data_IF_645675828442
#
_entry.id   IF_645675828442
#
_cell.length_a   1.000
_cell.length_b   1.000
_cell.length_c   1.000
_cell.angle_alpha   90.00
_cell.angle_beta   90.00
_cell.angle_gamma   90.00
#
_symmetry.space_group_name_H-M   'P 1'
#
loop_
_entity.id
_entity.type
_entity.pdbx_description
1 polymer ?
#
# COMPACT_ATOMS: atom_id res chain seq x y z
N UNK A 1 -2.19 -11.04 -19.90
CA UNK A 1 -2.08 -11.74 -19.61
C UNK A 1 -0.87 -12.57 -19.98
N UNK A 2 -0.35 -12.69 -21.26
CA UNK A 2 0.53 -13.99 -21.42
C UNK A 2 2.04 -12.73 -21.79
N UNK A 3 1.27 -11.51 -21.71
CA UNK A 3 3.29 -10.79 -21.81
C UNK A 3 3.50 -11.01 -20.69
N UNK A 4 2.92 -11.01 -19.65
CA UNK A 4 3.42 -10.93 -18.23
C UNK A 4 3.61 -12.60 -17.37
N UNK A 5 3.36 -13.45 -18.13
CA UNK A 5 3.49 -14.87 -18.07
C UNK A 5 4.92 -15.37 -18.74
N UNK A 6 5.27 -14.44 -19.81
CA UNK A 6 6.13 -14.82 -20.71
C UNK A 6 7.38 -14.37 -19.77
N UNK A 7 7.44 -13.18 -19.12
CA UNK A 7 8.45 -12.37 -18.16
C UNK A 7 8.34 -13.06 -16.85
N UNK A 8 7.69 -13.92 -16.69
CA UNK A 8 7.66 -15.15 -14.99
C UNK A 8 7.51 -13.96 -14.30
N UNK A 9 6.52 -13.14 -14.47
CA UNK A 9 5.62 -12.37 -13.52
C UNK A 9 4.51 -12.64 -13.07
N UNK A 10 4.06 -13.65 -13.46
CA UNK A 10 2.92 -14.27 -12.91
C UNK A 10 3.08 -15.38 -12.07
N UNK A 11 2.13 -15.97 -11.40
CA UNK A 11 2.53 -17.30 -10.41
C UNK A 11 2.20 -18.16 -11.46
N UNK A 12 3.29 -19.39 -11.19
CA UNK A 12 3.34 -20.24 -11.98
C UNK A 12 3.00 -21.30 -10.97
N UNK A 13 1.85 -22.23 -11.81
CA UNK A 13 0.73 -22.89 -10.91
C UNK A 13 1.55 -24.10 -10.52
N UNK A 14 2.43 -24.61 -11.64
CA UNK A 14 3.32 -25.53 -11.49
C UNK A 14 4.20 -25.84 -9.75
N UNK A 15 4.76 -24.72 -10.39
CA UNK A 15 6.12 -23.92 -9.16
C UNK A 15 4.91 -23.96 -7.69
N UNK A 16 3.78 -23.27 -7.79
CA UNK A 16 2.81 -23.53 -6.43
C UNK A 16 2.45 -24.13 -5.81
N UNK A 17 1.75 -25.46 -6.64
CA UNK A 17 1.30 -26.45 -6.55
C UNK A 17 2.81 -27.57 -5.51
N UNK A 18 4.08 -27.17 -6.20
CA UNK A 18 5.26 -28.02 -5.49
C UNK A 18 5.67 -27.60 -3.95
N UNK A 19 4.77 -26.40 -3.91
CA UNK A 19 4.97 -25.61 -2.69
C UNK A 19 3.88 -25.99 -1.74
N UNK A 20 3.13 -26.97 -2.19
CA UNK A 20 1.69 -27.33 -1.48
C UNK A 20 0.53 -26.50 -1.40
N UNK A 21 1.02 -25.05 -1.96
CA UNK A 21 0.23 -23.88 -2.37
C UNK A 21 -1.33 -23.98 -3.09
N UNK A 22 -2.11 -24.26 -2.38
CA UNK A 22 -3.57 -23.70 -3.14
C UNK A 22 -3.76 -22.56 -4.50
N UNK A 23 -4.79 -22.76 -5.06
CA UNK A 23 -4.40 -21.17 -6.15
C UNK A 23 -5.35 -20.02 -5.39
N UNK A 24 -6.11 -20.87 -4.29
CA UNK A 24 -6.77 -19.61 -4.26
C UNK A 24 -5.66 -18.75 -3.23
N UNK A 25 -4.91 -18.83 -2.95
CA UNK A 25 -2.96 -17.92 -1.71
C UNK A 25 -2.19 -18.04 -2.99
N UNK A 26 -2.22 -18.08 -3.79
CA UNK A 26 -1.30 -17.58 -5.09
C UNK A 26 -1.13 -16.56 -5.02
N UNK A 27 -1.60 -15.16 -4.85
CA UNK A 27 -2.14 -14.23 -4.55
C UNK A 27 -1.29 -13.79 -3.12
N UNK A 28 -0.06 -13.94 -2.70
CA UNK A 28 0.84 -13.82 -1.44
C UNK A 28 1.96 -12.96 -1.42
N UNK A 29 1.69 -11.93 -1.57
CA UNK A 29 2.90 -10.79 -1.52
C UNK A 29 3.04 -10.60 0.11
N UNK A 30 4.60 -10.72 0.31
CA UNK A 30 5.52 -10.23 0.93
C UNK A 30 5.76 -12.11 1.68
N UNK A 31 5.26 -12.58 1.48
CA UNK A 31 5.50 -14.33 2.03
C UNK A 31 6.37 -14.48 1.28
N UNK A 32 7.34 -15.67 2.09
CA UNK A 32 8.66 -16.11 1.62
C UNK A 32 8.22 -17.26 0.72
N UNK A 33 7.34 -17.83 0.54
CA UNK A 33 6.90 -18.99 -0.81
C UNK A 33 6.02 -17.89 -2.38
N UNK A 34 6.24 -16.87 -2.33
CA UNK A 34 5.30 -16.05 -3.12
C UNK A 34 5.90 -16.66 -4.50
N UNK A 35 5.70 -16.49 -5.50
CA UNK A 35 5.95 -16.96 -7.14
C UNK A 35 5.65 -15.79 -7.92
N UNK A 36 5.34 -14.73 -7.99
CA UNK A 36 4.52 -13.77 -9.03
C UNK A 36 2.94 -13.70 -8.71
N UNK A 37 2.66 -12.68 -9.37
CA UNK A 37 1.38 -11.81 -9.19
C UNK A 37 0.03 -13.02 -9.72
N UNK A 38 -1.07 -12.75 -9.45
CA UNK A 38 -2.32 -13.29 -9.90
C UNK A 38 -3.11 -12.48 -10.69
N UNK A 39 -3.10 -12.52 -11.84
CA UNK A 39 -3.89 -11.54 -12.20
C UNK A 39 -5.45 -11.41 -12.15
N UNK A 40 -6.22 -10.29 -12.13
CA UNK A 40 -7.47 -9.81 -11.93
C UNK A 40 -8.07 -9.25 -12.86
N UNK A 41 -9.11 -8.61 -12.88
CA UNK A 41 -9.95 -7.97 -13.52
C UNK A 41 -10.61 -6.80 -12.39
N UNK A 42 -10.60 -5.59 -12.52
CA UNK A 42 -11.59 -4.25 -11.70
C UNK A 42 -11.21 -3.31 -12.08
N UNK A 43 -12.05 -2.15 -11.61
CA UNK A 43 -12.17 -0.61 -11.81
C UNK A 43 -12.67 -0.67 -10.71
N UNK A 44 -12.21 1.05 -10.45
CA UNK A 44 -13.47 1.70 -9.62
C UNK A 44 -13.46 3.53 -10.06
N UNK A 45 -13.97 4.04 -9.14
CA UNK A 45 -14.41 5.59 -9.21
C UNK A 45 -14.08 6.18 -8.29
N UNK A 46 -13.67 7.12 -8.08
CA UNK A 46 -13.32 7.87 -7.07
C UNK A 46 -13.77 9.70 -7.44
N UNK A 47 -14.79 10.18 -6.44
CA UNK A 47 -14.74 11.44 -6.77
C UNK A 47 -14.20 11.98 -6.14
N UNK A 48 -13.82 13.20 -6.60
CA UNK A 48 -12.28 14.15 -6.10
C UNK A 48 -13.15 15.65 -6.22
N UNK A 49 -13.12 16.12 -5.36
CA UNK A 49 -13.55 17.94 -5.44
C UNK A 49 -12.67 18.29 -4.19
N UNK A 50 -13.11 19.55 -4.22
CA UNK A 50 -12.60 20.66 -3.48
C UNK A 50 -13.48 20.93 -2.05
N UNK A 51 -12.55 20.87 -0.81
CA UNK A 51 -13.07 20.77 0.23
C UNK A 51 -14.29 21.97 0.65
N UNK A 52 -13.79 22.84 0.03
CA UNK A 52 -15.06 24.01 0.05
C UNK A 52 -16.39 23.53 -0.65
N UNK A 53 -16.44 22.94 -1.89
CA UNK A 53 -17.55 21.96 -2.65
C UNK A 53 -18.15 21.20 -1.83
N UNK A 54 -17.17 20.46 -1.43
CA UNK A 54 -17.77 19.16 -0.41
C UNK A 54 -18.55 19.64 0.81
N UNK A 55 -18.03 20.83 1.36
CA UNK A 55 -18.92 21.58 2.45
C UNK A 55 -20.10 22.33 1.93
N UNK A 56 -19.74 22.64 1.19
CA UNK A 56 -21.36 24.08 0.37
C UNK A 56 -22.40 22.64 0.18
N UNK A 57 -21.79 21.49 -0.13
CA UNK A 57 -23.17 20.94 -1.18
C UNK A 57 -23.10 19.58 -0.15
N UNK A 58 -22.85 19.64 1.38
CA UNK A 58 -22.65 18.29 2.51
C UNK A 58 -22.83 17.36 1.41
N UNK A 59 -21.39 17.16 0.78
CA UNK A 59 -20.97 15.85 0.69
C UNK A 59 -20.65 14.70 1.47
N UNK A 60 -20.99 13.72 1.68
CA UNK A 60 -19.91 12.77 2.46
C UNK A 60 -18.60 12.73 1.79
N UNK A 61 -17.69 12.98 3.06
CA UNK A 61 -15.86 12.93 2.74
C UNK A 61 -15.51 12.08 3.25
N UNK A 62 -15.21 11.14 2.75
CA UNK A 62 -14.26 9.75 2.87
C UNK A 62 -13.05 9.88 3.60
N UNK A 63 -12.33 10.66 2.74
CA UNK A 63 -10.70 10.98 3.09
C UNK A 63 -10.85 12.19 2.69
N UNK A 64 -9.22 13.02 3.19
CA UNK A 64 -8.52 13.98 2.01
C UNK A 64 -7.55 13.69 1.78
N UNK A 65 -6.93 14.09 0.26
CA UNK A 65 -5.93 14.02 -0.57
C UNK A 65 -5.04 14.90 0.49
N UNK A 66 -4.27 14.12 0.72
CA UNK A 66 -3.41 15.34 2.13
C UNK A 66 -1.47 15.41 1.12
N UNK A 67 -1.34 14.39 0.41
CA UNK A 67 -0.52 14.33 -0.90
C UNK A 67 -0.69 13.33 -2.00
N UNK A 68 -0.46 13.92 -3.22
CA UNK A 68 -0.21 13.30 -4.18
C UNK A 68 1.12 13.57 -5.62
N UNK A 69 1.80 12.84 -5.68
CA UNK A 69 2.93 12.73 -6.79
C UNK A 69 2.98 11.60 -7.55
N UNK A 70 3.74 11.92 -8.87
CA UNK A 70 4.32 10.94 -9.38
C UNK A 70 5.58 11.26 -10.05
N UNK A 71 6.51 10.13 -9.65
CA UNK A 71 7.88 9.99 -9.58
C UNK A 71 8.33 9.28 -10.78
N UNK A 72 9.09 9.01 -11.31
CA UNK A 72 9.82 8.31 -12.33
C UNK A 72 11.62 8.18 -11.73
N UNK A 73 11.84 6.66 -11.84
CA UNK A 73 13.24 6.06 -11.27
C UNK A 73 13.99 6.52 -12.42
N UNK A 74 13.92 6.97 -13.97
CA UNK A 74 14.89 6.95 -15.18
C UNK A 74 15.96 5.67 -14.86
N UNK A 75 15.53 4.63 -14.67
CA UNK A 75 16.63 3.54 -14.88
C UNK A 75 16.79 2.82 -16.12
N UNK A 76 15.52 2.92 -16.42
CA UNK A 76 15.04 1.40 -17.59
C UNK A 76 13.73 1.90 -17.80
N UNK A 77 13.37 1.10 -19.38
CA UNK A 77 12.13 1.96 -19.85
C UNK A 77 11.33 1.03 -20.17
N UNK A 78 11.71 -0.24 -19.56
CA UNK A 78 10.31 -1.33 -19.34
C UNK A 78 10.47 -2.15 -18.52
N UNK A 79 11.00 -2.01 -17.57
CA UNK A 79 11.01 -3.39 -16.32
C UNK A 79 10.00 -2.34 -15.30
N UNK A 80 9.61 -2.78 -14.36
CA UNK A 80 8.96 -2.25 -13.40
C UNK A 80 9.92 -0.93 -12.43
N UNK A 81 9.69 -0.23 -12.03
CA UNK A 81 10.67 0.66 -10.97
C UNK A 81 11.14 0.36 -9.39
N UNK A 82 12.32 -0.03 -9.22
CA UNK A 82 12.46 -0.27 -8.13
C UNK A 82 12.04 0.57 -6.58
N UNK A 83 11.41 1.78 -7.05
CA UNK A 83 10.90 2.84 -6.53
C UNK A 83 11.81 3.95 -6.00
N UNK A 84 12.69 3.97 -6.61
CA UNK A 84 13.85 4.78 -5.91
C UNK A 84 13.25 6.17 -6.04
N UNK A 85 12.85 6.74 -7.27
CA UNK A 85 11.81 7.88 -7.87
C UNK A 85 11.65 8.49 -6.63
N UNK A 86 10.04 7.70 -6.10
CA UNK A 86 9.34 7.92 -5.01
C UNK A 86 10.19 7.57 -3.41
N UNK A 87 11.36 7.78 -3.62
CA UNK A 87 12.16 8.61 -2.37
C UNK A 87 12.09 9.79 -2.42
N UNK A 88 11.71 10.11 -3.59
CA UNK A 88 11.78 11.80 -3.97
C UNK A 88 10.81 12.74 -2.69
N UNK A 89 9.96 11.81 -2.46
CA UNK A 89 8.56 12.12 -1.29
C UNK A 89 9.53 12.78 -0.07
N UNK A 90 10.35 11.86 0.13
CA UNK A 90 11.35 12.32 1.18
C UNK A 90 12.07 13.01 1.50
N UNK A 91 12.47 13.46 -0.15
CA UNK A 91 13.53 14.45 0.00
C UNK A 91 13.50 15.72 0.92
N UNK A 92 14.62 16.16 1.49
CA UNK A 92 14.78 17.40 2.59
C UNK A 92 14.36 17.03 4.26
N UNK A 93 13.81 15.66 4.30
CA UNK A 93 13.77 14.60 5.07
C UNK A 93 12.46 15.72 6.24
N UNK A 94 12.54 15.94 7.15
CA UNK A 94 11.58 16.29 7.96
C UNK A 94 11.20 17.92 7.27
N UNK A 95 11.91 18.29 6.46
CA UNK A 95 11.36 19.90 5.45
C UNK A 95 11.03 19.44 4.14
N UNK A 96 10.72 17.65 4.00
CA UNK A 96 10.44 17.63 2.78
C UNK A 96 9.27 17.69 2.52
N UNK A 97 8.75 17.91 0.93
CA UNK A 97 7.28 18.43 0.85
C UNK A 97 6.32 17.65 1.22
N UNK A 98 6.36 16.05 1.52
CA UNK A 98 5.70 15.28 1.99
C UNK A 98 5.05 15.45 3.11
N UNK A 99 6.43 15.62 3.91
CA UNK A 99 5.88 16.02 5.42
C UNK A 99 5.23 17.51 5.70
N UNK A 100 5.89 18.37 4.47
CA UNK A 100 5.13 20.00 4.60
C UNK A 100 3.39 20.03 4.41
N UNK A 101 3.26 19.21 3.49
CA UNK A 101 1.56 19.35 2.81
C UNK A 101 1.13 18.56 3.65
N UNK A 102 1.39 17.16 4.69
CA UNK A 102 0.96 16.83 5.91
C UNK A 102 0.87 17.65 6.99
N UNK A 103 1.61 18.50 7.75
CA UNK A 103 1.42 18.97 8.72
C UNK A 103 0.44 20.43 8.50
N UNK A 104 -0.12 21.01 6.96
CA UNK A 104 -1.16 21.80 6.67
C UNK A 104 -2.34 21.46 7.16
N UNK A 105 -2.22 19.73 7.27
CA UNK A 105 -3.61 19.40 8.08
C UNK A 105 -3.63 18.60 9.05
N UNK A 106 -2.62 19.56 9.75
CA UNK A 106 -2.23 18.47 11.26
C UNK A 106 -2.12 17.31 11.82
N UNK A 107 -1.55 16.77 10.34
CA UNK A 107 -0.97 15.30 10.25
C UNK A 107 0.76 15.00 10.37
N UNK A 108 1.46 14.63 11.09
CA UNK A 108 2.71 14.36 11.23
C UNK A 108 3.42 13.27 11.07
N UNK A 109 4.60 13.39 10.65
CA UNK A 109 5.19 11.25 10.00
C UNK A 109 4.60 10.47 11.01
N UNK A 110 4.38 10.77 11.94
CA UNK A 110 3.54 9.40 13.59
C UNK A 110 2.60 9.33 12.97
N UNK A 111 1.72 9.94 12.68
CA UNK A 111 0.23 9.86 12.11
C UNK A 111 -0.10 9.27 11.11
N UNK A 112 0.78 8.48 10.29
CA UNK A 112 0.98 7.95 9.52
C UNK A 112 0.96 6.38 9.81
N UNK A 113 0.12 6.02 10.04
CA UNK A 113 -0.50 4.55 10.76
C UNK A 113 -0.43 3.35 9.51
N UNK A 114 -0.60 3.54 8.52
CA UNK A 114 -0.86 2.55 7.70
C UNK A 114 0.13 2.42 5.96
N UNK A 115 0.84 1.64 5.19
CA UNK A 115 1.10 1.97 4.06
C UNK A 115 -0.04 1.22 3.06
N UNK A 116 -0.12 1.18 2.42
CA UNK A 116 -0.51 -0.19 1.22
C UNK A 116 -0.14 0.32 -0.22
N UNK A 117 0.95 -0.86 0.21
CA UNK A 117 2.06 -1.55 -1.03
C UNK A 117 1.36 -1.71 -2.45
N UNK A 118 1.98 -0.87 -3.23
CA UNK A 118 2.07 -1.78 -4.72
C UNK A 118 1.77 -3.48 -4.46
N UNK A 119 2.81 -4.08 -3.81
CA UNK A 119 2.75 -5.35 -3.91
C UNK A 119 2.21 -6.52 -4.56
N UNK A 120 3.31 -7.04 -5.84
CA UNK A 120 2.63 -7.44 -6.83
C UNK A 120 3.10 -9.31 -6.45
N UNK A 121 3.49 -9.56 -4.84
CA UNK A 121 4.20 -11.09 -5.02
C UNK A 121 5.09 -11.33 -5.75
N UNK A 122 5.63 -10.71 -5.64
CA UNK A 122 6.84 -11.19 -6.85
C UNK A 122 8.52 -10.94 -6.02
N UNK A 123 9.38 -11.67 -6.41
CA UNK A 123 10.34 -11.44 -5.96
C UNK A 123 11.58 -10.45 -6.47
N UNK A 124 11.09 -9.47 -7.42
CA UNK A 124 11.74 -8.57 -7.61
C UNK A 124 11.06 -7.22 -7.19
N UNK A 125 9.61 -7.07 -7.10
CA UNK A 125 8.99 -5.81 -6.44
C UNK A 125 8.81 -5.81 -4.90
N UNK A 126 8.58 -6.64 -4.52
CA UNK A 126 8.08 -6.74 -2.78
C UNK A 126 9.12 -6.22 -2.01
N UNK A 127 10.47 -6.95 -2.26
CA UNK A 127 11.64 -6.12 -1.47
C UNK A 127 12.20 -4.63 -1.96
N UNK A 128 11.91 -4.34 -2.90
CA UNK A 128 12.19 -3.17 -3.59
C UNK A 128 11.67 -2.25 -2.42
N UNK A 129 10.32 -2.39 -2.97
CA UNK A 129 9.35 -1.64 -2.19
C UNK A 129 9.39 -1.56 -0.83
N UNK A 130 9.23 -2.45 -0.24
CA UNK A 130 9.84 -2.59 1.30
C UNK A 130 10.63 -1.71 1.79
N UNK A 131 12.30 -2.02 1.00
CA UNK A 131 13.51 -1.14 1.06
C UNK A 131 12.71 0.74 0.95
N UNK A 132 12.18 0.88 0.01
CA UNK A 132 11.28 2.19 -0.49
C UNK A 132 10.95 2.35 1.14
N UNK A 133 10.34 2.00 1.60
CA UNK A 133 9.02 2.35 2.67
C UNK A 133 9.60 2.65 4.25
N UNK A 134 10.62 1.70 4.12
CA UNK A 134 11.26 1.76 5.28
C UNK A 134 12.60 2.83 5.32
N UNK A 135 13.34 3.34 4.21
CA UNK A 135 13.67 4.76 3.61
C UNK A 135 13.23 5.56 4.04
N UNK A 136 12.26 5.52 3.48
CA UNK A 136 11.27 6.64 3.53
C UNK A 136 10.14 6.94 4.68
N UNK A 137 10.62 5.98 5.55
CA UNK A 137 9.93 6.17 7.24
C UNK A 137 11.08 6.85 8.30
N UNK A 138 12.45 6.70 7.97
CA UNK A 138 13.20 7.53 8.27
C UNK A 138 13.64 8.47 8.01
N UNK A 139 13.67 8.84 6.86
CA UNK A 139 13.79 10.10 5.80
C UNK A 139 12.99 11.02 6.54
N UNK A 140 11.50 10.98 6.16
CA UNK A 140 10.44 11.67 7.07
C UNK A 140 10.50 11.82 8.77
N UNK A 141 11.32 11.34 9.50
CA UNK A 141 11.90 11.02 10.75
C UNK A 141 10.45 10.63 11.73
N UNK A 142 10.09 9.51 11.21
CA UNK A 142 9.36 8.88 12.35
C UNK A 142 10.01 8.42 13.15
N UNK A 143 9.29 8.84 14.54
CA UNK A 143 10.37 7.89 15.60
C UNK A 143 10.27 6.31 16.06
N UNK A 144 11.45 5.79 16.35
CA UNK A 144 11.65 4.58 16.42
C UNK A 144 11.44 4.00 16.94
N UNK A 145 10.49 2.36 16.67
CA UNK A 145 9.70 1.75 17.23
C UNK A 145 8.01 2.56 16.93
N UNK A 146 7.71 3.25 16.56
CA UNK A 146 6.40 3.66 15.99
C UNK A 146 5.83 2.91 14.91
N UNK A 147 4.91 1.48 14.76
CA UNK A 147 4.63 1.07 13.94
C UNK A 147 4.22 1.78 12.56
N UNK A 148 4.52 1.00 10.79
CA UNK A 148 3.93 1.21 10.24
C UNK A 148 2.92 -0.01 9.63
N UNK A 149 1.79 0.01 9.44
CA UNK A 149 1.48 -1.16 9.44
C UNK A 149 1.38 -1.36 7.76
N UNK A 150 1.86 -2.97 7.16
CA UNK A 150 1.54 -3.04 5.83
C UNK A 150 0.02 -3.68 5.04
N UNK A 151 -0.35 -3.03 4.29
CA UNK A 151 -1.55 -4.27 3.36
C UNK A 151 -1.39 -4.05 2.35
N UNK A 152 -1.13 -5.09 1.46
CA UNK A 152 -0.90 -5.68 0.11
C UNK A 152 -2.66 -6.51 -0.37
N UNK A 153 -3.14 -5.61 -0.65
CA UNK A 153 -4.27 -5.37 -1.14
C UNK A 153 -4.64 -6.45 -2.22
N UNK A 154 -3.37 -6.63 -3.55
CA UNK A 154 -3.30 -7.52 -4.08
C UNK A 154 -3.25 -8.74 -3.69
N UNK A 155 -3.16 -8.95 -2.38
CA UNK A 155 -3.80 -10.61 -1.75
C UNK A 155 -4.93 -11.08 -1.82
N UNK A 156 -5.79 -9.83 -1.76
CA UNK A 156 -7.63 -10.31 -1.57
C UNK A 156 -7.79 -9.86 -3.23
N UNK A 157 -7.16 -9.46 -3.73
CA UNK A 157 -8.08 -8.20 -5.54
C UNK A 157 -7.05 -9.12 -6.29
N UNK A 158 -6.34 -9.92 -5.77
CA UNK A 158 -5.47 -9.76 -7.67
C UNK A 158 -5.02 -8.61 -8.08
N UNK A 159 -3.63 -8.77 -9.18
CA UNK A 159 -3.72 -7.75 -9.51
C UNK A 159 -4.14 -7.40 -11.20
N UNK A 160 -4.90 -6.23 -10.99
CA UNK A 160 -6.27 -5.41 -11.80
C UNK A 160 -5.29 -4.23 -12.57
N UNK A 161 -4.31 -4.18 -13.00
CA UNK A 161 -3.39 -3.53 -13.49
C UNK A 161 -3.39 -2.23 -12.92
N UNK A 162 -4.09 -1.27 -14.56
CA UNK A 162 -5.24 0.13 -14.13
C UNK A 162 -5.87 0.37 -12.87
N UNK A 163 -6.37 -0.83 -12.69
CA UNK A 163 -7.35 -0.41 -11.58
C UNK A 163 -7.12 -0.85 -10.14
N UNK A 164 -5.67 -1.20 -9.74
CA UNK A 164 -5.22 -1.86 -8.84
C UNK A 164 -5.20 -0.83 -7.55
N UNK A 165 -4.70 0.27 -8.19
CA UNK A 165 -4.79 1.70 -7.15
C UNK A 165 -5.60 2.24 -6.91
N UNK A 166 -6.97 2.14 -7.64
CA UNK A 166 -8.16 2.23 -6.74
C UNK A 166 -8.44 1.52 -5.66
N UNK A 167 -8.31 -0.06 -5.52
CA UNK A 167 -8.72 -1.21 -5.15
C UNK A 167 -8.00 -0.61 -3.61
N UNK A 168 -6.77 -0.12 -3.77
CA UNK A 168 -5.60 0.41 -2.51
C UNK A 168 -6.16 1.48 -2.18
N UNK A 169 -6.55 3.16 -2.85
CA UNK A 169 -7.30 3.78 -1.87
C UNK A 169 -8.80 3.85 -1.13
N UNK A 170 -9.50 2.27 -2.20
CA UNK A 170 -10.58 2.49 -0.97
C UNK A 170 -10.87 1.55 -0.43
N UNK A 171 -9.32 0.70 -0.12
CA UNK A 171 -8.95 -0.04 1.28
C UNK A 171 -9.16 0.77 1.99
N UNK A 172 -7.82 1.83 1.94
CA UNK A 172 -7.58 2.85 2.80
C UNK A 172 -8.96 3.46 3.33
N UNK A 173 -9.75 4.20 2.44
CA UNK A 173 -11.14 4.82 3.01
C UNK A 173 -11.84 3.76 3.61
N UNK A 174 -11.91 2.68 4.03
CA UNK A 174 -12.53 1.57 4.54
C UNK A 174 -11.96 1.43 5.76
N UNK A 175 -10.40 1.54 6.03
CA UNK A 175 -10.01 1.67 7.02
C UNK A 175 -9.63 2.56 8.02
N UNK A 176 -10.07 3.59 7.32
CA UNK A 176 -10.21 5.15 8.24
C UNK A 176 -11.61 4.96 8.34
N UNK A 177 -12.74 4.53 8.07
CA UNK A 177 -14.16 4.46 8.58
C UNK A 177 -14.61 3.04 9.83
N UNK A 178 -13.41 2.18 9.37
CA UNK A 178 -13.60 1.31 10.73
C UNK A 178 -12.78 1.09 11.39
N UNK A 179 -11.75 1.59 11.49
CA UNK A 179 -10.21 1.81 12.22
C UNK A 179 -9.58 0.01 12.34
N UNK A 180 -9.96 -0.62 11.22
CA UNK A 180 -9.30 -1.95 11.02
C UNK A 180 -8.70 -2.30 10.17
N UNK A 181 -7.58 -2.59 10.13
CA UNK A 181 -6.29 -3.19 9.42
C UNK A 181 -6.48 -4.63 8.84
N UNK A 182 -7.25 -4.85 7.65
CA UNK A 182 -7.04 -6.34 6.92
C UNK A 182 -6.04 -7.06 7.16
N UNK A 183 -6.32 -8.85 7.31
CA UNK A 183 -5.72 -9.18 6.86
C UNK A 183 -4.74 -9.02 5.87
N UNK A 184 -3.00 -9.58 5.91
CA UNK A 184 -2.58 -9.69 4.36
C UNK A 184 -2.97 -11.56 4.05
N UNK A 185 -3.76 -11.58 3.47
CA UNK A 185 -4.26 -12.91 2.34
C UNK A 185 -3.13 -13.70 2.46
N UNK A 186 -3.26 -14.99 2.36
CA UNK A 186 -2.43 -15.89 2.02
C UNK A 186 -0.82 -15.59 2.40
N UNK A 187 -0.69 -14.61 3.58
CA UNK A 187 0.62 -14.40 4.40
C UNK A 187 1.12 -15.08 5.71
N UNK A 188 1.82 -16.47 5.23
CA UNK A 188 1.96 -17.06 6.36
C UNK A 188 2.79 -17.11 6.92
N UNK A 189 4.26 -16.67 6.13
CA UNK A 189 5.49 -16.31 6.54
C UNK A 189 5.95 -15.26 6.05
N UNK A 190 6.01 -13.95 6.89
CA UNK A 190 6.92 -12.64 6.00
C UNK A 190 8.72 -13.40 5.49
N UNK A 191 8.78 -13.09 4.59
CA UNK A 191 10.28 -13.38 3.95
C UNK A 191 11.30 -12.61 4.89
N UNK A 192 12.27 -13.33 5.38
CA UNK A 192 12.73 -12.50 6.27
C UNK A 192 14.04 -11.62 5.61
N UNK A 193 13.87 -11.47 4.12
CA UNK A 193 14.69 -10.85 3.34
C UNK A 193 13.55 -9.36 3.40
N UNK A 194 12.67 -9.54 3.96
CA UNK A 194 11.93 -8.47 4.02
C UNK A 194 11.90 -7.36 5.22
N UNK A 195 12.04 -8.54 6.17
CA UNK A 195 12.03 -8.00 7.49
C UNK A 195 13.64 -7.13 8.22
N UNK A 196 13.83 -6.02 7.27
CA UNK A 196 14.92 -4.90 7.74
C UNK A 196 14.82 -4.00 8.96
N UNK A 197 13.78 -3.78 9.22
CA UNK A 197 13.41 -2.81 9.91
C UNK A 197 12.10 -2.71 11.03
N UNK A 198 12.55 -1.47 12.03
CA UNK A 198 11.90 -2.22 13.25
C UNK A 198 10.21 -1.35 13.08
N UNK A 199 10.38 -0.52 11.45
CA UNK A 199 8.92 0.33 11.65
C UNK A 199 7.80 -0.79 11.18
N UNK A 200 8.21 -1.49 10.27
CA UNK A 200 6.93 -2.08 9.25
C UNK A 200 6.63 -3.34 9.87
N UNK A 201 5.30 -3.40 10.05
CA UNK A 201 4.32 -4.71 10.94
C UNK A 201 3.39 -5.09 9.68
N UNK A 202 3.93 -6.65 9.35
CA UNK A 202 2.62 -7.18 8.66
C UNK A 202 1.90 -8.15 8.96
N UNK A 203 0.36 -7.71 9.21
CA UNK A 203 -0.75 -8.15 9.32
C UNK A 203 -1.07 -9.60 9.06
N UNK A 204 -1.31 -10.38 9.89
CA UNK A 204 -1.75 -11.57 9.65
C UNK A 204 -3.44 -12.07 10.13
N UNK A 205 -3.77 -10.93 10.72
CA UNK A 205 -5.21 -11.18 10.97
C UNK A 205 -5.54 -10.07 11.31
N UNK A 206 -6.98 -9.79 10.95
CA UNK A 206 -7.43 -8.43 11.31
C UNK A 206 -7.07 -7.71 12.48
N UNK A 207 -6.72 -6.65 12.60
CA UNK A 207 -6.03 -5.58 13.87
C UNK A 207 -6.83 -4.78 14.08
N UNK A 208 -7.94 -4.49 14.86
CA UNK A 208 -7.89 -3.08 14.84
C UNK A 208 -6.79 -1.81 15.98
N UNK A 209 -6.34 -0.61 14.87
CA UNK A 209 -5.85 0.24 15.47
C UNK A 209 -6.29 1.22 15.75
N UNK A 210 -7.81 1.48 15.94
CA UNK A 210 -8.58 2.87 15.90
C UNK A 210 -9.94 2.82 16.08
N UNK A 211 -10.55 3.94 16.71
CA UNK A 211 -11.88 3.84 16.31
C UNK A 211 -12.84 4.06 15.18
N UNK A 212 -13.87 4.29 15.27
CA UNK A 212 -14.09 3.81 13.88
C UNK A 212 -15.83 2.76 13.86
N UNK A 213 -16.48 2.43 12.70
CA UNK A 213 -17.80 1.50 12.83
C UNK A 213 -17.40 0.45 12.91
N UNK A 214 -17.87 -0.30 13.31
CA UNK A 214 -17.74 -1.95 13.16
C UNK A 214 -18.93 -2.40 11.88
N UNK A 215 -18.71 -3.56 11.34
CA UNK A 215 -19.40 -4.34 10.51
C UNK A 215 -21.15 -4.01 10.71
N UNK A 216 -21.35 -3.75 11.73
CA UNK A 216 -22.92 -3.25 11.94
C UNK A 216 -23.72 -1.49 12.14
N UNK A 217 -22.21 -1.22 11.92
CA UNK A 217 -22.18 0.50 11.99
C UNK A 217 -22.92 1.18 13.08
N UNK A 218 -21.93 0.14 14.19
CA UNK A 218 -22.02 0.98 15.41
C UNK A 218 -20.55 1.56 15.99
N UNK A 219 -20.57 2.44 16.82
CA UNK A 219 -19.41 3.07 16.91
C UNK A 219 -18.20 2.67 18.10
N UNK A 220 -17.32 2.40 17.39
CA UNK A 220 -16.19 1.91 18.55
C UNK A 220 -15.36 2.71 19.07
N UNK A 221 -14.68 2.28 20.32
CA UNK A 221 -13.62 3.40 21.36
C UNK A 221 -12.72 3.12 20.33
N UNK A 222 -11.91 4.27 20.67
CA UNK A 222 -10.35 4.64 20.32
C UNK A 222 -10.47 6.26 19.41
N UNK A 223 -9.39 6.54 18.98
CA UNK A 223 -9.04 7.92 17.90
C UNK A 223 -9.46 7.50 16.90
N UNK A 224 -9.72 8.13 15.96
CA UNK A 224 -9.59 7.69 14.76
C UNK A 224 -8.32 7.55 13.48
N UNK A 225 -8.04 6.63 12.67
CA UNK A 225 -6.77 6.25 12.22
C UNK A 225 -7.15 7.78 11.39
N UNK A 226 -5.39 8.72 11.28
CA UNK A 226 -5.66 9.38 10.79
C UNK A 226 -5.03 9.79 9.21
N UNK A 227 -3.85 8.83 9.20
CA UNK A 227 -3.23 8.94 7.92
C UNK A 227 -3.15 7.36 7.64
N UNK A 228 -2.49 7.11 5.99
CA UNK A 228 -2.10 6.32 5.18
C UNK A 228 -1.70 6.77 3.76
N UNK A 229 -0.51 5.83 3.58
CA UNK A 229 -0.29 6.15 2.26
C UNK A 229 -0.16 4.89 1.76
N UNK A 230 -0.66 5.06 -0.29
CA UNK A 230 -0.93 4.26 -1.17
C UNK A 230 0.41 4.06 -2.30
N UNK A 231 1.41 3.08 -2.83
CA UNK A 231 1.89 3.24 -3.60
C UNK A 231 1.71 2.67 -4.63
N UNK A 232 1.93 3.24 -5.72
CA UNK A 232 1.56 2.14 -7.13
C UNK A 232 2.94 2.52 -7.77
N UNK A 233 3.43 1.02 -8.22
CA UNK A 233 4.73 0.93 -9.07
C UNK A 233 4.34 0.48 -10.43
N UNK A 234 4.53 0.91 -11.66
CA UNK A 234 4.41 0.52 -13.16
C UNK A 234 5.59 0.11 -13.99
N UNK A 235 5.42 -0.14 -14.95
CA UNK A 235 5.96 -0.22 -16.88
C UNK A 235 6.55 0.72 -16.57
N UNK A 236 7.89 1.16 -17.40
CA UNK A 236 8.29 2.69 -17.19
C UNK A 236 8.73 3.31 -16.64
N UNK A 237 8.82 3.01 -15.42
CA UNK A 237 9.34 3.55 -14.20
C UNK A 237 8.68 4.61 -13.35
N UNK A 238 7.44 4.57 -13.45
CA UNK A 238 6.67 5.58 -12.69
C UNK A 238 5.72 4.80 -11.83
N UNK A 239 6.22 5.76 -10.72
CA UNK A 239 5.23 5.44 -9.17
C UNK A 239 4.83 6.79 -9.24
N UNK A 240 3.29 6.19 -8.72
CA UNK A 240 2.31 7.04 -7.93
C UNK A 240 2.36 6.85 -6.12
N UNK A 241 2.29 7.64 -5.70
CA UNK A 241 2.30 8.20 -4.28
C UNK A 241 1.51 8.73 -3.92
N UNK A 242 0.90 8.11 -2.86
CA UNK A 242 -0.83 9.18 -2.14
C UNK A 242 -1.10 8.96 -1.11
#
# INVERSE_FOLDING_TARGET
VIGFGNMNATANSEEMYGKGIDARFFSRANDRRRGGFLESQGGGTILVTRGDIAEKLGLPVAAVVGFIHSYADGAHTSIPAPGLGALAAGLGGKDSKLVHDLAKLGVSADDIAVVSKHDTSTNANDPNESELHNTLAHAIGRTDGNPLFVISQKTLTGHAKGGACIFQVNGLTQLFKSGVIPANAALDCVDPKLQRDDHMVWVRKPLRIGGGEDEFGRETAGRPVKAGLATSLGFGHVSGFV
#
